data_IF_491826435089
#
_entry.id   IF_491826435089
#
_cell.length_a   1.000
_cell.length_b   1.000
_cell.length_c   1.000
_cell.angle_alpha   90.00
_cell.angle_beta   90.00
_cell.angle_gamma   90.00
#
_symmetry.space_group_name_H-M   'P 1'
#
loop_
_entity.id
_entity.type
_entity.pdbx_description
1 polymer ?
#
# COMPACT_ATOMS: atom_id res chain seq x y z
N UNK A 1 -18.98 2.08 20.03
CA UNK A 1 -19.39 1.63 18.59
C UNK A 1 -18.20 0.90 18.40
N UNK A 2 -18.39 -0.86 17.85
CA UNK A 2 -17.14 -1.37 17.77
C UNK A 2 -16.73 -0.93 15.97
N UNK A 3 -15.56 -0.94 16.30
CA UNK A 3 -14.71 -0.28 14.69
C UNK A 3 -14.68 -2.34 14.03
N UNK A 4 -15.16 -1.77 12.96
CA UNK A 4 -15.48 -3.21 12.33
C UNK A 4 -14.07 -2.87 11.13
N UNK A 5 -13.26 -3.65 11.39
CA UNK A 5 -11.95 -3.73 10.37
C UNK A 5 -12.23 -4.69 9.61
N UNK A 6 -12.23 -4.26 7.72
CA UNK A 6 -12.18 -5.05 7.13
C UNK A 6 -11.12 -5.40 6.62
N UNK A 7 -10.31 -6.52 6.44
CA UNK A 7 -9.50 -7.05 6.14
C UNK A 7 -9.48 -7.73 4.17
N UNK A 8 -8.87 -6.85 3.62
CA UNK A 8 -8.79 -7.23 2.06
C UNK A 8 -7.43 -7.83 1.87
N UNK A 9 -6.96 -8.93 1.04
CA UNK A 9 -6.21 -9.73 0.45
C UNK A 9 -6.19 -10.23 -0.87
N UNK A 10 -5.47 -9.29 -1.83
CA UNK A 10 -5.46 -9.72 -2.80
C UNK A 10 -4.07 -10.38 -3.29
N UNK A 11 -4.43 -11.60 -3.77
CA UNK A 11 -3.50 -12.68 -4.04
C UNK A 11 -3.56 -13.30 -5.42
N UNK A 12 -2.69 -14.15 -6.43
CA UNK A 12 -2.58 -14.09 -7.56
C UNK A 12 -1.39 -15.37 -7.75
N UNK A 13 -0.89 -16.34 -8.63
CA UNK A 13 -0.59 -17.40 -8.84
C UNK A 13 0.52 -17.20 -9.87
N UNK A 14 1.27 -16.20 -10.37
CA UNK A 14 2.58 -15.52 -10.53
C UNK A 14 2.99 -14.17 -10.39
N UNK A 15 4.69 -13.95 -10.89
CA UNK A 15 5.01 -12.71 -11.00
C UNK A 15 3.87 -11.62 -12.10
N UNK A 16 3.82 -10.56 -12.29
CA UNK A 16 3.53 -9.68 -12.94
C UNK A 16 1.85 -9.75 -13.01
N UNK A 17 0.54 -10.34 -12.67
CA UNK A 17 -0.81 -10.65 -13.08
C UNK A 17 -1.73 -9.15 -12.33
N UNK A 18 -0.60 -8.04 -12.38
CA UNK A 18 -1.19 -6.97 -11.55
C UNK A 18 -1.58 -7.19 -10.07
N UNK A 19 -0.77 -7.57 -8.73
CA UNK A 19 -1.53 -7.62 -7.63
C UNK A 19 -1.50 -6.14 -6.64
N UNK A 20 0.08 -5.91 -7.48
CA UNK A 20 0.41 -4.31 -6.74
C UNK A 20 -0.84 -3.53 -6.79
N UNK A 21 -0.29 -3.49 -8.37
CA UNK A 21 -1.69 -2.45 -9.20
C UNK A 21 -3.14 -2.10 -8.75
N UNK A 22 -3.69 -3.36 -8.46
CA UNK A 22 -5.14 -3.78 -8.36
C UNK A 22 -5.47 -3.22 -6.81
N UNK A 23 -4.17 -3.70 -5.47
CA UNK A 23 -4.03 -3.43 -4.66
C UNK A 23 -3.82 -1.60 -3.98
N UNK A 24 -3.33 -1.34 -4.55
CA UNK A 24 -3.06 -0.06 -4.67
C UNK A 24 -4.09 0.94 -5.24
N UNK A 25 -4.62 0.36 -6.48
CA UNK A 25 -6.08 1.05 -6.65
C UNK A 25 -7.17 1.53 -6.50
N UNK A 26 -7.63 -0.07 -5.45
CA UNK A 26 -8.58 -0.24 -4.59
C UNK A 26 -8.42 0.61 -3.21
N UNK A 27 -7.19 0.65 -3.07
CA UNK A 27 -6.71 1.20 -1.76
C UNK A 27 -6.98 2.73 -1.54
N UNK A 28 -6.71 2.93 -2.84
CA UNK A 28 -6.98 4.88 -3.07
C UNK A 28 -8.15 5.04 -3.75
N UNK A 29 -8.92 4.19 -3.93
CA UNK A 29 -10.40 4.46 -4.49
C UNK A 29 -11.19 4.80 -3.11
N UNK A 30 -10.99 3.46 -1.90
CA UNK A 30 -11.40 3.36 -0.83
C UNK A 30 -10.86 4.59 0.31
N UNK A 31 -9.79 5.18 0.18
CA UNK A 31 -9.36 6.12 0.43
C UNK A 31 -10.10 7.76 0.38
N UNK A 32 -10.35 7.63 -0.93
CA UNK A 32 -11.00 8.46 -2.01
C UNK A 32 -12.90 8.98 -1.48
N UNK A 33 -13.46 7.86 -0.87
CA UNK A 33 -14.36 7.37 -0.59
C UNK A 33 -14.18 7.63 1.50
N UNK A 34 -13.41 8.45 1.96
CA UNK A 34 -13.39 8.96 3.07
C UNK A 34 -13.42 7.56 4.04
N UNK A 35 -12.59 6.51 3.87
CA UNK A 35 -12.15 4.92 4.54
C UNK A 35 -10.62 5.47 4.88
N UNK A 36 -10.39 4.86 6.12
CA UNK A 36 -9.07 4.49 6.88
C UNK A 36 -8.44 3.65 6.26
N UNK A 37 -7.76 3.87 5.27
CA UNK A 37 -7.36 2.55 4.75
C UNK A 37 -5.45 2.43 5.13
N UNK A 38 -5.16 1.30 5.68
CA UNK A 38 -3.68 0.46 5.21
C UNK A 38 -3.59 -0.09 4.53
N UNK A 39 -2.59 0.23 4.10
CA UNK A 39 -2.03 -0.43 2.94
C UNK A 39 -0.37 -1.44 2.91
N UNK A 40 -0.64 -2.54 3.14
CA UNK A 40 0.39 -3.48 3.59
C UNK A 40 0.90 -4.09 1.99
N UNK A 41 2.26 -3.72 1.73
CA UNK A 41 3.16 -4.69 0.93
C UNK A 41 3.88 -5.52 1.22
N UNK A 42 3.86 -6.82 0.37
CA UNK A 42 4.96 -8.00 1.50
C UNK A 42 5.64 -8.23 0.41
N UNK A 43 5.72 -7.53 -1.04
CA UNK A 43 6.64 -7.78 -2.02
C UNK A 43 8.12 -7.37 -1.70
N UNK A 44 9.18 -8.08 -1.79
CA UNK A 44 10.51 -7.65 -1.29
C UNK A 44 10.92 -6.20 -2.71
N UNK A 45 10.73 -6.65 -3.87
CA UNK A 45 10.35 -6.06 -5.10
C UNK A 45 10.30 -3.93 -4.97
N UNK A 46 9.00 -3.75 -3.85
CA UNK A 46 8.55 -3.03 -3.66
C UNK A 46 7.80 -1.88 -4.36
N UNK A 47 7.24 -2.46 -5.65
CA UNK A 47 6.81 -2.17 -7.03
C UNK A 47 5.27 -1.36 -6.31
N UNK A 48 4.86 -1.40 -5.58
CA UNK A 48 3.84 -0.55 -4.64
C UNK A 48 4.22 0.59 -4.36
N UNK A 49 5.40 0.69 -3.65
CA UNK A 49 6.60 1.94 -3.27
C UNK A 49 6.73 2.69 -3.97
N UNK A 50 7.00 1.83 -5.51
CA UNK A 50 7.52 2.49 -6.63
C UNK A 50 6.50 3.31 -7.36
N UNK A 51 5.47 2.76 -7.49
CA UNK A 51 4.20 3.49 -7.87
C UNK A 51 3.75 4.68 -7.13
N UNK A 52 3.59 4.86 -5.82
CA UNK A 52 3.14 5.95 -4.97
C UNK A 52 4.34 6.93 -4.84
N UNK A 53 5.41 6.42 -5.20
CA UNK A 53 6.82 7.66 -5.60
C UNK A 53 7.49 7.83 -4.05
N UNK A 54 8.01 6.44 -3.60
CA UNK A 54 8.11 6.15 -1.90
C UNK A 54 9.27 5.95 -2.99
N UNK A 55 10.61 6.61 -2.49
CA UNK A 55 11.63 6.31 -3.11
C UNK A 55 12.72 5.82 -1.92
N UNK A 56 14.03 5.09 -1.81
CA UNK A 56 15.38 5.26 -0.99
C UNK A 56 14.95 4.50 0.16
N UNK A 57 15.05 4.58 1.38
CA UNK A 57 15.11 3.80 2.41
C UNK A 57 13.63 3.26 2.94
N UNK A 58 13.00 3.73 2.31
CA UNK A 58 11.28 3.67 2.44
C UNK A 58 10.44 4.53 3.02
N UNK A 59 8.91 4.27 3.01
CA UNK A 59 7.99 5.01 4.26
C UNK A 59 8.36 5.07 5.62
N UNK A 60 8.89 4.17 5.87
CA UNK A 60 9.20 3.82 7.56
C UNK A 60 10.22 4.59 7.84
N UNK A 61 11.55 4.52 7.41
CA UNK A 61 12.36 4.94 7.26
C UNK A 61 12.59 5.85 7.35
N UNK A 62 11.77 7.39 6.45
CA UNK A 62 12.33 8.43 6.20
C UNK A 62 11.20 9.13 7.35
N UNK A 63 10.36 8.21 7.75
CA UNK A 63 8.97 8.77 9.13
C UNK A 63 9.78 8.62 10.15
N UNK A 64 10.99 7.65 10.45
CA UNK A 64 11.71 7.43 12.04
C UNK A 64 12.98 8.52 11.70
N UNK A 65 13.27 8.64 10.31
CA UNK A 65 14.49 9.91 10.25
C UNK A 65 14.08 11.43 10.34
N UNK A 66 12.47 11.22 10.49
CA UNK A 66 12.24 12.82 9.71
C UNK A 66 12.57 13.88 8.72
N UNK A 67 12.87 12.88 7.72
CA UNK A 67 13.19 13.23 6.20
C UNK A 67 11.99 13.73 5.58
N UNK A 68 11.67 15.25 5.65
CA UNK A 68 10.04 15.52 4.56
C UNK A 68 10.76 15.30 3.37
N UNK A 69 9.82 14.93 2.00
CA UNK A 69 9.62 15.19 0.50
C UNK A 69 9.95 16.63 0.14
#
# INVERSE_FOLDING_TARGET
>A
MEKNLYRISVLGVKGGVGKSTISLNLGRFLAKNSKKVLLVDRDVLGFASYLTGIRGKGLLAKVVDGEED
#
